data_IF_728128424710
#
_entry.id   IF_728128424710
#
_cell.length_a   1.000
_cell.length_b   1.000
_cell.length_c   1.000
_cell.angle_alpha   90.00
_cell.angle_beta   90.00
_cell.angle_gamma   90.00
#
_symmetry.space_group_name_H-M   'P 1'
#
loop_
_entity.id
_entity.type
_entity.pdbx_description
1 polymer ?
#
# COMPACT_ATOMS: atom_id res chain seq x y z
N UNK A 1 4.77 -68.76 2.58
CA UNK A 1 5.76 -67.97 1.97
C UNK A 1 6.15 -67.92 0.24
N UNK A 2 5.02 -68.44 -0.16
CA UNK A 2 4.94 -68.24 -1.92
C UNK A 2 4.31 -67.37 -2.65
N UNK A 3 3.10 -66.74 -1.66
CA UNK A 3 2.01 -65.82 -2.40
C UNK A 3 2.52 -64.31 -2.56
N UNK A 4 3.69 -64.43 -1.80
CA UNK A 4 4.05 -62.23 -2.03
C UNK A 4 5.49 -62.35 -2.64
N UNK A 5 5.64 -63.55 -3.46
CA UNK A 5 6.62 -63.33 -4.38
C UNK A 5 6.20 -63.00 -5.83
N UNK A 6 4.66 -63.44 -6.40
CA UNK A 6 4.23 -63.05 -7.31
C UNK A 6 3.72 -61.61 -7.70
N UNK A 7 3.33 -61.07 -5.91
CA UNK A 7 2.53 -59.75 -6.85
C UNK A 7 3.60 -58.84 -7.02
N UNK A 8 4.76 -59.19 -6.33
CA UNK A 8 5.97 -58.10 -6.97
C UNK A 8 6.44 -57.95 -8.40
N UNK A 9 6.84 -59.30 -9.06
CA UNK A 9 6.92 -59.43 -10.13
C UNK A 9 6.19 -58.76 -11.58
N UNK A 10 4.89 -58.49 -11.09
CA UNK A 10 3.69 -57.96 -11.56
C UNK A 10 3.54 -56.80 -11.86
N UNK A 11 4.33 -55.66 -10.67
CA UNK A 11 5.11 -54.38 -10.89
C UNK A 11 5.86 -54.10 -11.53
N UNK A 12 6.74 -54.78 -11.67
CA UNK A 12 8.41 -53.84 -12.35
C UNK A 12 8.12 -54.52 -13.62
N UNK A 13 6.88 -55.53 -14.60
CA UNK A 13 7.08 -55.47 -15.71
C UNK A 13 6.83 -54.87 -16.75
N UNK A 14 6.03 -53.64 -16.32
CA UNK A 14 5.65 -52.63 -16.83
C UNK A 14 6.58 -51.16 -16.84
N UNK A 15 7.49 -51.35 -16.44
CA UNK A 15 8.72 -50.02 -16.09
C UNK A 15 9.84 -50.08 -17.37
N UNK A 16 9.51 -51.59 -17.94
CA UNK A 16 10.89 -52.00 -19.01
C UNK A 16 10.95 -51.47 -20.35
N UNK A 17 9.51 -50.73 -20.65
CA UNK A 17 9.84 -50.66 -22.30
C UNK A 17 9.26 -49.10 -22.24
N UNK A 18 10.15 -48.25 -21.72
CA UNK A 18 10.40 -46.56 -21.92
C UNK A 18 11.72 -46.78 -22.23
N UNK A 19 11.75 -46.65 -23.78
CA UNK A 19 12.83 -46.53 -24.62
C UNK A 19 13.16 -45.13 -24.67
N UNK A 20 14.19 -44.84 -24.18
CA UNK A 20 14.34 -43.01 -24.15
C UNK A 20 15.33 -43.51 -25.83
N UNK A 21 14.86 -42.83 -26.14
CA UNK A 21 15.04 -42.43 -27.58
C UNK A 21 16.46 -41.17 -27.36
N UNK A 22 17.42 -42.05 -27.12
CA UNK A 22 18.96 -41.11 -27.48
C UNK A 22 19.01 -40.75 -29.43
N UNK A 23 18.52 -39.19 -29.46
CA UNK A 23 18.84 -38.70 -30.55
C UNK A 23 17.57 -38.17 -31.11
N UNK A 24 17.38 -37.04 -29.95
CA UNK A 24 16.29 -35.90 -30.45
C UNK A 24 17.30 -35.40 -30.81
N UNK A 25 17.90 -34.20 -32.12
CA UNK A 25 18.64 -33.55 -32.59
C UNK A 25 17.97 -32.14 -31.76
N UNK A 26 18.41 -31.15 -30.51
CA UNK A 26 17.41 -29.84 -30.62
C UNK A 26 17.93 -29.12 -31.49
N UNK A 27 17.33 -29.32 -32.74
CA UNK A 27 17.71 -28.01 -33.76
C UNK A 27 16.10 -27.51 -33.14
N UNK A 28 16.27 -25.99 -32.74
CA UNK A 28 15.25 -25.24 -32.16
C UNK A 28 15.17 -24.30 -33.51
N UNK A 29 14.33 -24.62 -34.06
CA UNK A 29 13.88 -23.70 -35.84
C UNK A 29 12.58 -22.55 -34.68
N UNK A 30 12.92 -21.52 -34.62
CA UNK A 30 12.61 -20.68 -34.47
C UNK A 30 12.18 -19.88 -35.84
N UNK A 31 10.68 -20.61 -36.42
CA UNK A 31 10.26 -19.88 -37.19
C UNK A 31 9.30 -19.38 -36.56
N UNK A 32 9.76 -17.96 -36.35
CA UNK A 32 8.64 -16.49 -36.44
C UNK A 32 7.60 -16.98 -37.82
N UNK A 33 6.40 -16.90 -37.70
CA UNK A 33 5.43 -16.87 -38.61
C UNK A 33 5.57 -15.31 -39.42
N UNK A 34 6.22 -15.13 -40.01
CA UNK A 34 5.97 -13.78 -41.04
C UNK A 34 4.43 -13.98 -41.34
N UNK A 35 3.88 -13.46 -40.35
CA UNK A 35 2.24 -12.92 -40.71
C UNK A 35 2.28 -11.84 -41.02
N UNK A 36 2.19 -11.17 -42.46
CA UNK A 36 1.59 -9.72 -42.54
C UNK A 36 2.37 -8.80 -42.01
N UNK A 37 3.57 -7.94 -42.37
CA UNK A 37 3.07 -6.31 -41.93
C UNK A 37 1.98 -6.05 -42.05
N UNK A 38 1.56 -5.67 -41.01
CA UNK A 38 0.58 -4.46 -40.58
C UNK A 38 1.38 -3.41 -39.08
N UNK A 39 1.81 -2.25 -39.77
CA UNK A 39 2.51 -1.04 -39.25
C UNK A 39 2.03 -0.56 -38.02
N UNK A 40 1.56 -1.44 -37.20
CA UNK A 40 0.79 -1.00 -35.99
C UNK A 40 0.83 -1.19 -34.64
N UNK A 41 2.25 -2.19 -34.48
CA UNK A 41 2.09 -3.03 -33.23
C UNK A 41 3.41 -3.47 -32.79
N UNK A 42 4.27 -1.93 -32.36
CA UNK A 42 5.23 -1.80 -31.62
C UNK A 42 5.10 -0.56 -30.37
N UNK A 43 4.41 0.08 -29.94
CA UNK A 43 4.17 1.36 -29.02
C UNK A 43 4.53 0.31 -27.47
N UNK A 44 5.57 0.15 -27.65
CA UNK A 44 6.76 -0.74 -26.55
C UNK A 44 6.63 0.10 -25.61
N UNK A 45 6.49 0.26 -23.68
CA UNK A 45 5.94 0.81 -23.05
C UNK A 45 7.88 1.55 -22.84
N UNK A 46 8.95 0.91 -23.69
CA UNK A 46 10.14 2.00 -23.23
C UNK A 46 10.14 3.48 -24.79
N UNK A 47 9.08 3.61 -25.28
CA UNK A 47 9.26 4.58 -26.45
C UNK A 47 8.04 5.67 -26.14
N UNK A 48 7.38 5.23 -24.72
CA UNK A 48 6.50 6.29 -24.52
C UNK A 48 7.46 7.62 -23.30
N UNK A 49 7.09 8.75 -23.89
CA UNK A 49 8.26 9.78 -23.03
C UNK A 49 7.62 9.31 -21.48
N UNK A 50 8.66 9.12 -20.41
CA UNK A 50 9.02 9.22 -19.26
C UNK A 50 7.53 10.42 -18.21
N UNK A 51 7.44 11.34 -19.20
CA UNK A 51 6.33 12.57 -18.64
C UNK A 51 4.78 11.86 -18.75
N UNK A 52 4.86 10.63 -19.94
CA UNK A 52 3.23 9.89 -19.88
C UNK A 52 3.55 8.85 -19.25
N UNK A 53 4.24 7.99 -18.75
CA UNK A 53 4.32 6.77 -17.51
C UNK A 53 4.05 7.77 -16.25
N UNK A 54 4.47 8.78 -16.09
CA UNK A 54 4.28 9.79 -14.45
C UNK A 54 2.94 10.11 -14.43
N UNK A 55 2.77 10.68 -15.54
CA UNK A 55 1.56 11.28 -15.79
C UNK A 55 0.59 10.44 -15.76
N UNK A 56 0.59 8.75 -15.80
CA UNK A 56 -0.91 7.68 -15.74
C UNK A 56 -0.63 7.86 -14.83
N UNK A 57 0.36 7.27 -13.92
CA UNK A 57 0.69 6.90 -12.35
C UNK A 57 0.35 7.44 -11.33
N UNK A 58 0.78 9.16 -11.54
CA UNK A 58 -0.19 10.43 -11.03
C UNK A 58 -1.73 10.01 -10.96
N UNK A 59 -2.02 9.74 -12.19
CA UNK A 59 -3.35 10.17 -12.58
C UNK A 59 -4.70 8.68 -11.70
N UNK A 60 -3.37 7.58 -11.49
CA UNK A 60 -4.05 6.38 -11.07
C UNK A 60 -3.79 6.90 -9.27
N UNK A 61 -2.70 6.94 -8.93
CA UNK A 61 -2.99 7.66 -7.40
C UNK A 61 -3.85 8.41 -7.35
N UNK A 62 -4.18 10.03 -7.96
CA UNK A 62 -4.99 10.48 -8.20
C UNK A 62 -6.61 10.19 -7.78
N UNK A 63 -7.31 9.27 -8.64
CA UNK A 63 -8.03 8.65 -8.44
C UNK A 63 -8.55 7.83 -7.60
N UNK A 64 -7.53 7.20 -6.73
CA UNK A 64 -7.48 6.22 -5.29
C UNK A 64 -7.47 7.82 -4.36
N UNK A 65 -6.90 8.85 -4.15
CA UNK A 65 -7.35 10.48 -3.40
C UNK A 65 -8.45 10.51 -3.58
N UNK A 66 -9.53 10.35 -4.47
CA UNK A 66 -10.54 10.82 -4.39
C UNK A 66 -11.73 9.52 -3.78
N UNK A 67 -10.89 8.71 -4.13
CA UNK A 67 -12.30 7.13 -3.64
C UNK A 67 -11.98 7.63 -1.96
N UNK A 68 -11.32 7.81 -1.21
CA UNK A 68 -10.31 8.28 0.49
C UNK A 68 -11.43 9.43 0.92
N UNK A 69 -11.53 10.12 0.06
CA UNK A 69 -12.09 11.25 0.45
C UNK A 69 -13.75 11.69 0.36
N UNK A 70 -13.99 10.62 -0.81
CA UNK A 70 -15.13 10.35 -0.99
C UNK A 70 -15.23 8.06 -0.84
N UNK A 71 -16.00 7.97 -0.37
CA UNK A 71 -16.05 6.31 -0.53
C UNK A 71 -17.02 6.31 -0.51
N UNK A 72 -17.33 6.43 -2.12
CA UNK A 72 -17.79 5.30 -3.16
C UNK A 72 -17.49 3.79 -2.98
N UNK A 73 -18.71 2.93 -2.74
CA UNK A 73 -18.62 1.40 -2.51
C UNK A 73 -17.81 1.19 -4.32
N UNK A 74 -16.69 1.25 -4.51
CA UNK A 74 -15.65 1.09 -5.74
C UNK A 74 -14.64 -0.04 -4.78
N UNK A 75 -14.17 -0.88 -5.38
CA UNK A 75 -12.75 -1.69 -5.16
C UNK A 75 -11.86 -1.03 -5.61
N UNK A 76 -11.75 -0.51 -6.67
CA UNK A 76 -10.58 0.57 -7.05
C UNK A 76 -9.16 0.42 -6.29
N UNK A 77 -9.42 0.50 -4.91
CA UNK A 77 -8.17 0.60 -3.85
C UNK A 77 -7.68 -0.91 -3.94
N UNK A 78 -8.57 -2.14 -4.00
CA UNK A 78 -8.52 -3.28 -4.06
C UNK A 78 -7.93 -3.97 -5.31
N UNK A 79 -8.13 -3.68 -6.13
CA UNK A 79 -7.77 -4.16 -7.59
C UNK A 79 -6.22 -4.35 -8.15
N UNK A 80 -5.78 -3.26 -7.70
CA UNK A 80 -4.52 -2.00 -8.03
C UNK A 80 -3.61 -1.85 -7.04
N UNK A 81 -2.88 -2.48 -6.83
CA UNK A 81 -1.37 -1.73 -5.97
C UNK A 81 -0.86 -0.92 -6.35
N UNK A 82 -0.88 0.19 -5.83
CA UNK A 82 0.40 1.11 -6.20
C UNK A 82 1.18 1.65 -4.75
N UNK A 83 1.97 1.19 -4.69
CA UNK A 83 3.00 1.71 -3.55
C UNK A 83 3.20 3.63 -4.10
N UNK A 84 3.37 3.84 -4.85
CA UNK A 84 3.88 5.41 -5.03
C UNK A 84 2.81 6.42 -4.43
N UNK A 85 1.58 5.99 -4.12
CA UNK A 85 0.38 6.87 -3.29
C UNK A 85 0.96 7.28 -1.60
N UNK A 86 0.70 6.19 -1.16
CA UNK A 86 1.56 6.11 0.31
C UNK A 86 2.76 6.48 0.30
N UNK A 87 3.61 6.08 -0.57
CA UNK A 87 4.82 6.99 -0.27
C UNK A 87 5.28 7.98 -0.60
N UNK A 88 3.89 9.11 -1.45
CA UNK A 88 3.99 10.33 -1.76
C UNK A 88 3.35 11.24 -0.18
N UNK A 89 2.33 10.46 0.05
CA UNK A 89 1.79 11.16 1.08
C UNK A 89 2.98 11.00 2.69
N UNK A 90 3.43 9.62 2.87
CA UNK A 90 4.29 9.80 3.83
C UNK A 90 5.24 10.59 3.66
N UNK A 91 5.76 11.42 2.48
CA UNK A 91 7.23 11.90 2.35
C UNK A 91 6.25 12.98 2.51
N UNK A 92 5.13 13.57 2.06
CA UNK A 92 4.45 15.02 1.72
C UNK A 92 4.26 15.49 3.56
N UNK A 93 4.02 14.61 4.27
CA UNK A 93 3.47 14.58 6.09
C UNK A 93 5.10 14.57 6.48
N UNK A 94 6.40 13.69 6.43
CA UNK A 94 7.30 14.46 7.12
C UNK A 94 7.65 15.49 6.10
N UNK A 95 7.55 15.89 5.41
CA UNK A 95 8.40 17.17 4.68
C UNK A 95 7.75 18.33 5.65
N UNK A 96 6.73 18.21 5.74
CA UNK A 96 5.49 19.60 6.42
C UNK A 96 5.86 19.17 7.62
N UNK A 97 5.76 18.09 7.97
CA UNK A 97 6.48 18.07 9.29
C UNK A 97 8.03 19.23 10.22
N UNK A 98 8.89 18.61 8.84
CA UNK A 98 10.49 18.95 9.23
C UNK A 98 10.32 20.40 9.16
N UNK A 99 9.99 21.03 8.76
CA UNK A 99 9.78 22.64 8.11
C UNK A 99 9.61 23.75 9.29
N UNK A 100 9.95 23.48 10.54
CA UNK A 100 10.16 23.86 11.80
C UNK A 100 11.39 24.27 12.55
N UNK A 101 12.59 23.62 12.66
CA UNK A 101 13.37 23.09 13.34
C UNK A 101 14.69 23.84 12.89
N UNK A 102 14.68 24.89 12.08
CA UNK A 102 15.57 25.21 11.35
C UNK A 102 16.56 26.42 12.64
N UNK A 103 16.32 26.33 13.73
CA UNK A 103 17.23 27.36 14.13
C UNK A 103 16.84 27.20 16.05
N UNK A 104 17.25 25.84 16.16
CA UNK A 104 18.04 25.48 17.28
C UNK A 104 18.98 24.42 17.77
N UNK A 105 20.18 24.34 18.06
CA UNK A 105 21.42 23.33 17.60
C UNK A 105 21.46 22.58 18.17
N UNK A 106 20.54 21.61 19.32
CA UNK A 106 20.60 20.54 19.99
C UNK A 106 19.81 19.63 20.13
N UNK A 107 18.38 19.43 19.05
CA UNK A 107 17.92 18.53 19.21
C UNK A 107 17.05 17.70 17.81
N UNK A 108 17.97 17.72 16.93
CA UNK A 108 17.99 17.40 15.48
C UNK A 108 17.53 15.79 15.66
N UNK A 109 16.07 15.73 16.27
CA UNK A 109 15.45 14.40 16.28
C UNK A 109 15.21 14.02 14.37
N UNK A 110 15.88 12.76 13.70
CA UNK A 110 15.06 12.30 12.55
C UNK A 110 13.92 12.81 12.21
N UNK A 111 13.12 13.31 12.39
CA UNK A 111 11.60 13.71 11.96
C UNK A 111 10.97 12.77 11.16
N UNK A 112 11.85 13.51 9.86
CA UNK A 112 11.53 12.72 8.72
C UNK A 112 11.60 10.84 8.73
N UNK A 113 12.73 10.85 9.84
CA UNK A 113 12.54 9.16 9.80
C UNK A 113 11.62 8.74 10.34
N UNK A 114 11.55 8.89 11.69
CA UNK A 114 10.63 8.78 12.95
C UNK A 114 8.93 8.68 12.20
N UNK A 115 8.37 9.69 10.99
CA UNK A 115 7.22 9.46 10.71
C UNK A 115 7.61 8.65 9.75
N UNK A 116 8.48 8.11 9.15
CA UNK A 116 8.41 7.11 7.95
C UNK A 116 8.47 6.17 8.48
N UNK A 117 8.96 5.59 9.85
CA UNK A 117 9.13 4.34 9.93
C UNK A 117 7.96 3.93 10.85
N UNK A 118 7.32 5.01 11.48
CA UNK A 118 5.74 4.97 11.97
C UNK A 118 4.91 4.61 10.87
N UNK A 119 4.52 5.03 10.14
CA UNK A 119 3.93 4.76 8.67
C UNK A 119 4.36 3.44 8.31
N UNK A 120 5.67 3.09 7.79
CA UNK A 120 5.72 2.20 6.97
C UNK A 120 5.74 0.61 8.38
N UNK A 121 6.31 0.74 8.96
CA UNK A 121 6.50 -0.17 9.78
C UNK A 121 4.90 -0.60 10.26
N UNK A 122 4.42 0.54 10.80
CA UNK A 122 3.14 0.34 11.35
C UNK A 122 2.00 -0.67 10.55
N UNK A 123 2.22 0.05 9.30
CA UNK A 123 1.21 -0.23 8.05
C UNK A 123 1.42 -1.78 8.21
N UNK A 124 2.70 -1.94 7.87
CA UNK A 124 3.39 -3.27 7.91
C UNK A 124 2.85 -4.75 9.18
N UNK A 125 2.90 -4.40 10.10
CA UNK A 125 2.25 -4.89 11.86
C UNK A 125 0.75 -5.14 11.34
N UNK A 126 0.32 -3.62 10.79
CA UNK A 126 -1.35 -3.52 11.04
C UNK A 126 -1.93 -4.88 10.31
N UNK A 127 -1.36 -4.97 8.70
CA UNK A 127 -1.29 -5.95 7.54
C UNK A 127 -1.35 -7.44 7.67
N UNK A 128 -0.01 -7.56 8.41
CA UNK A 128 0.09 -8.90 8.52
C UNK A 128 -0.47 -9.41 9.79
N UNK A 129 -1.09 -8.73 11.02
CA UNK A 129 -2.36 -8.92 11.83
C UNK A 129 -3.41 -9.37 10.91
N UNK A 130 -3.90 -8.41 9.94
CA UNK A 130 -5.07 -8.71 9.15
C UNK A 130 -5.13 -9.92 8.23
N UNK A 131 -4.18 -10.17 7.85
CA UNK A 131 -3.39 -11.54 7.04
C UNK A 131 -3.63 -12.65 7.98
N UNK A 132 -3.01 -12.63 9.15
CA UNK A 132 -2.98 -14.24 10.31
C UNK A 132 -4.14 -14.03 10.59
N UNK A 133 -5.33 -12.98 10.36
CA UNK A 133 -6.62 -13.33 11.33
C UNK A 133 -7.54 -13.76 9.96
N UNK A 134 -7.11 -14.11 9.03
CA UNK A 134 -7.64 -14.81 7.73
C UNK A 134 -8.07 -13.82 6.87
N UNK A 135 -7.79 -12.84 6.40
CA UNK A 135 -8.23 -11.40 5.73
C UNK A 135 -7.89 -12.21 4.05
N UNK A 136 -8.82 -11.74 3.38
CA UNK A 136 -8.47 -12.28 2.01
C UNK A 136 -7.89 -10.98 0.89
N UNK A 137 -8.31 -10.28 1.29
CA UNK A 137 -6.84 -8.87 0.72
C UNK A 137 -5.58 -9.62 0.91
N UNK A 138 -4.91 -9.30 -0.39
CA UNK A 138 -3.43 -9.09 -0.47
C UNK A 138 -2.58 -8.32 0.42
N UNK A 139 -1.12 -8.78 0.92
CA UNK A 139 -0.37 -7.77 1.40
C UNK A 139 -0.51 -6.37 1.54
N UNK A 140 0.15 -6.43 -0.20
CA UNK A 140 0.74 -5.19 0.00
C UNK A 140 -1.02 -4.04 -0.63
N UNK A 141 -2.01 -4.33 -1.03
CA UNK A 141 -2.79 -4.00 -1.10
C UNK A 141 -3.29 -3.53 0.04
N UNK A 142 -3.19 -4.20 1.34
CA UNK A 142 -3.67 -3.63 2.56
C UNK A 142 -2.58 -2.79 3.28
N UNK A 143 -1.57 -2.78 3.01
CA UNK A 143 -0.64 -1.56 3.15
C UNK A 143 -1.27 -0.48 2.51
N UNK A 144 -0.97 -0.42 0.91
CA UNK A 144 -1.60 0.80 0.34
C UNK A 144 -2.84 1.14 0.72
N UNK A 145 -4.12 0.51 0.95
CA UNK A 145 -5.22 0.57 1.36
C UNK A 145 -4.71 2.03 2.85
N UNK A 146 -4.31 1.28 3.63
CA UNK A 146 -3.86 1.99 5.19
C UNK A 146 -2.98 3.42 4.97
N UNK A 147 -1.95 3.59 3.45
CA UNK A 147 -1.20 4.44 3.76
C UNK A 147 -1.92 5.65 2.94
N UNK A 148 -2.75 4.90 1.83
CA UNK A 148 -4.07 6.25 1.30
C UNK A 148 -4.88 6.69 2.20
N UNK A 149 -5.38 6.11 3.20
CA UNK A 149 -5.92 6.26 4.04
C UNK A 149 -5.59 7.41 4.96
N UNK A 150 -3.90 7.61 5.15
CA UNK A 150 -3.14 9.09 5.56
C UNK A 150 -3.80 10.46 4.79
N UNK A 151 -4.66 10.17 3.54
CA UNK A 151 -4.42 11.33 3.37
C UNK A 151 -5.33 12.64 3.91
N UNK A 152 -6.44 12.37 4.34
CA UNK A 152 -7.13 13.10 4.89
C UNK A 152 -6.01 13.83 6.34
N UNK A 153 -5.56 13.22 6.95
CA UNK A 153 -4.31 13.39 8.01
C UNK A 153 -3.41 14.51 7.26
N UNK A 154 -2.90 13.86 6.44
CA UNK A 154 -1.82 15.36 5.33
C UNK A 154 -2.54 16.11 5.23
N UNK A 155 -3.81 16.29 4.33
CA UNK A 155 -4.56 17.22 4.35
C UNK A 155 -4.77 18.57 5.37
N UNK A 156 -5.19 17.54 6.72
CA UNK A 156 -5.11 18.23 8.17
C UNK A 156 -3.76 19.18 8.53
N UNK A 157 -3.16 18.56 8.36
CA UNK A 157 -1.33 19.24 8.60
C UNK A 157 -1.48 20.61 8.00
N UNK A 158 -1.88 19.94 6.57
CA UNK A 158 -1.30 21.56 5.57
C UNK A 158 -2.34 22.92 6.15
N UNK A 159 -3.63 22.08 6.56
CA UNK A 159 -4.92 23.61 6.77
C UNK A 159 -3.84 23.83 8.10
N UNK A 160 -3.56 22.77 9.41
CA UNK A 160 -3.05 23.25 10.43
C UNK A 160 -1.44 24.30 10.11
N UNK A 161 -0.69 24.17 8.98
CA UNK A 161 0.69 25.01 8.81
C UNK A 161 -0.19 26.62 8.39
N UNK A 162 -1.24 26.68 7.71
CA UNK A 162 -1.76 27.43 7.23
C UNK A 162 -2.48 28.54 8.65
N UNK A 163 -2.62 27.99 9.13
CA UNK A 163 -3.86 28.42 10.35
C UNK A 163 -3.01 29.19 10.97
N UNK A 164 -1.23 28.21 11.32
CA UNK A 164 -0.43 28.69 12.43
C UNK A 164 0.01 30.00 11.88
N UNK A 165 0.15 30.61 10.41
CA UNK A 165 0.49 31.96 9.65
C UNK A 165 -0.46 32.82 10.35
N UNK A 166 -1.30 32.93 10.63
CA UNK A 166 -2.20 34.07 10.37
C UNK A 166 -3.43 33.69 11.79
N UNK A 167 -3.62 32.66 12.54
CA UNK A 167 -4.37 33.05 14.04
C UNK A 167 -3.68 32.99 15.59
N UNK A 168 -4.67 33.91 15.78
CA UNK A 168 -3.74 34.26 17.44
C UNK A 168 -3.95 32.69 18.36
N UNK A 169 -3.21 32.77 18.93
CA UNK A 169 -2.36 31.59 19.50
C UNK A 169 -3.74 30.20 20.21
N UNK A 170 -4.73 30.72 20.62
CA UNK A 170 -5.84 30.26 21.38
C UNK A 170 -6.59 29.39 20.17
N UNK A 171 -6.98 30.49 19.27
CA UNK A 171 -8.34 30.04 17.96
C UNK A 171 -7.84 28.92 17.13
N UNK A 172 -6.27 29.36 16.61
CA UNK A 172 -5.28 28.56 16.14
C UNK A 172 -5.45 27.40 16.77
N UNK A 173 -4.99 26.59 18.14
CA UNK A 173 -5.11 25.45 19.00
C UNK A 173 -6.80 24.60 18.71
N UNK A 174 -7.73 25.69 19.11
CA UNK A 174 -8.84 24.44 18.83
C UNK A 174 -9.69 24.10 17.37
N UNK A 175 -8.84 25.07 16.28
CA UNK A 175 -9.25 24.39 15.22
C UNK A 175 -8.19 23.19 14.56
N UNK A 176 -7.35 23.38 14.82
CA UNK A 176 -6.16 22.52 14.58
C UNK A 176 -7.22 20.73 15.19
N UNK A 177 -7.70 21.44 16.86
CA UNK A 177 -7.82 19.77 17.26
C UNK A 177 -9.28 19.28 16.55
N UNK A 178 -9.93 20.06 16.10
CA UNK A 178 -11.17 19.99 15.71
C UNK A 178 -10.80 19.22 14.51
N UNK A 179 -10.16 19.93 13.36
CA UNK A 179 -9.31 19.68 11.96
C UNK A 179 -8.61 18.18 11.83
N UNK A 180 -7.68 17.96 12.73
CA UNK A 180 -7.26 16.44 13.21
C UNK A 180 -8.04 15.75 13.72
N UNK A 181 -8.61 16.13 14.28
CA UNK A 181 -10.32 14.85 15.17
C UNK A 181 -10.94 14.72 13.89
N UNK A 182 -11.33 15.59 13.06
CA UNK A 182 -12.22 14.89 11.94
C UNK A 182 -11.49 14.24 10.92
N UNK A 183 -10.17 14.62 10.68
CA UNK A 183 -9.68 13.73 9.96
C UNK A 183 -8.80 12.50 10.26
N UNK A 184 -8.52 11.87 11.31
CA UNK A 184 -8.80 11.18 12.25
C UNK A 184 -9.80 10.07 12.18
N UNK A 185 -10.60 10.34 12.12
CA UNK A 185 -12.35 9.75 12.33
C UNK A 185 -12.19 9.14 11.03
N UNK A 186 -12.59 10.35 9.69
CA UNK A 186 -12.77 10.06 8.60
C UNK A 186 -11.54 9.21 7.67
N UNK A 187 -10.17 8.98 8.28
CA UNK A 187 -9.17 8.36 7.77
C UNK A 187 -9.53 6.85 8.50
N UNK A 188 -9.46 6.59 9.54
CA UNK A 188 -10.03 5.09 10.68
C UNK A 188 -11.55 4.68 9.60
N UNK A 189 -12.68 5.81 9.47
CA UNK A 189 -13.33 5.17 9.31
C UNK A 189 -13.35 4.51 7.76
N UNK A 190 -12.62 5.07 6.83
CA UNK A 190 -12.42 5.14 5.15
C UNK A 190 -11.66 3.39 5.35
N UNK A 191 -10.72 3.17 5.62
CA UNK A 191 -9.27 2.29 6.22
C UNK A 191 -10.14 0.51 6.93
N UNK A 192 -11.11 0.93 8.07
CA UNK A 192 -12.00 0.27 8.52
C UNK A 192 -12.86 -0.47 7.63
N UNK A 193 -13.73 0.84 7.19
CA UNK A 193 -14.62 0.52 5.72
C UNK A 193 -13.82 -0.94 4.54
N UNK A 194 -12.72 -0.57 4.19
CA UNK A 194 -11.87 -1.46 3.20
C UNK A 194 -11.17 -2.94 3.92
N UNK A 195 -11.06 -2.92 5.15
CA UNK A 195 -10.44 -3.79 6.01
C UNK A 195 -11.33 -4.48 6.79
N UNK A 196 -12.19 -4.19 7.17
CA UNK A 196 -13.34 -4.91 7.80
C UNK A 196 -14.09 -5.39 6.89
N UNK A 197 -14.58 -5.37 5.67
CA UNK A 197 -14.79 -5.87 4.73
C UNK A 197 -14.44 -6.89 3.90
N UNK A 198 -13.20 -7.30 4.48
CA UNK A 198 -12.39 -8.08 3.99
C UNK A 198 -12.14 -9.32 4.54
N UNK A 199 -12.53 -9.46 6.22
CA UNK A 199 -12.31 -10.52 7.36
C UNK A 199 -13.91 -11.17 7.68
N UNK A 200 -13.54 -12.14 8.35
CA UNK A 200 -15.28 -12.62 8.44
C UNK A 200 -15.44 -12.03 9.60
N UNK A 201 -16.47 -11.90 9.80
CA UNK A 201 -17.73 -11.27 10.50
C UNK A 201 -17.61 -11.11 12.11
N UNK A 202 -16.67 -12.20 12.61
CA UNK A 202 -16.76 -12.44 14.04
C UNK A 202 -15.02 -11.63 14.24
N UNK A 203 -14.55 -11.39 13.62
CA UNK A 203 -13.24 -10.60 13.72
C UNK A 203 -12.91 -9.63 13.42
N UNK A 204 -13.74 -8.61 13.08
CA UNK A 204 -13.91 -7.60 12.04
C UNK A 204 -13.01 -6.61 13.38
N UNK A 205 -13.51 -6.52 14.50
CA UNK A 205 -13.11 -5.50 16.28
C UNK A 205 -11.61 -5.93 15.68
N UNK A 206 -11.13 -7.23 15.93
CA UNK A 206 -9.62 -7.49 16.13
C UNK A 206 -8.98 -6.72 14.94
N UNK A 207 -9.08 -6.41 14.14
CA UNK A 207 -8.07 -5.59 13.07
C UNK A 207 -8.86 -3.78 12.97
N UNK A 208 -9.75 -3.71 13.63
CA UNK A 208 -9.81 -1.95 13.69
C UNK A 208 -9.37 -1.48 14.87
N UNK A 209 -8.76 -2.12 15.94
CA UNK A 209 -8.63 -2.12 17.34
C UNK A 209 -6.86 -1.47 16.65
N UNK A 210 -6.05 -2.31 15.89
CA UNK A 210 -4.96 -1.49 15.27
C UNK A 210 -4.68 -0.90 14.52
N UNK A 211 -5.88 -0.73 13.77
CA UNK A 211 -6.10 0.69 12.52
C UNK A 211 -6.21 1.99 13.94
N UNK A 212 -7.02 1.80 14.11
CA UNK A 212 -7.46 2.91 14.94
C UNK A 212 -6.24 3.38 16.02
N UNK A 213 -5.72 2.13 16.55
CA UNK A 213 -4.03 3.31 17.08
C UNK A 213 -3.48 3.56 15.96
N UNK A 214 -2.98 2.77 15.22
CA UNK A 214 -1.75 3.52 13.62
C UNK A 214 -2.68 5.09 13.96
N UNK A 215 -4.30 5.22 13.41
CA UNK A 215 -4.34 6.59 13.28
C UNK A 215 -4.21 7.58 14.06
N UNK A 216 -4.71 7.10 15.10
CA UNK A 216 -4.34 7.87 16.97
C UNK A 216 -2.99 8.62 16.85
N UNK A 217 -1.59 7.15 16.58
CA UNK A 217 -0.35 7.99 16.42
C UNK A 217 -0.17 8.77 15.56
N UNK A 218 -0.56 8.72 14.35
CA UNK A 218 0.10 9.75 13.63
C UNK A 218 -1.00 10.94 13.62
N UNK A 219 -2.07 10.84 13.94
CA UNK A 219 -2.94 11.89 14.23
C UNK A 219 -2.07 13.19 15.87
N UNK A 220 -1.95 12.25 16.85
CA UNK A 220 -1.16 12.50 18.32
C UNK A 220 -0.33 13.73 17.39
N UNK A 221 0.83 12.67 16.78
CA UNK A 221 1.55 13.62 16.17
C UNK A 221 1.45 14.70 15.46
N UNK A 222 1.01 14.77 15.07
CA UNK A 222 0.32 15.97 14.12
C UNK A 222 -0.46 17.43 14.99
N UNK A 223 -1.27 16.74 16.11
CA UNK A 223 -1.44 17.81 16.94
C UNK A 223 0.23 17.86 18.30
N UNK A 224 0.50 17.40 18.19
CA UNK A 224 1.72 18.07 19.21
C UNK A 224 3.02 18.53 18.46
N UNK A 225 2.67 18.27 17.10
CA UNK A 225 3.84 19.35 16.47
C UNK A 225 3.57 20.93 16.54
N UNK A 226 4.03 21.61 17.34
CA UNK A 226 4.24 23.19 17.34
C UNK A 226 5.38 23.37 16.97
N UNK A 227 5.33 24.49 15.74
CA UNK A 227 6.62 24.73 15.49
C UNK A 227 7.21 25.73 16.31
N UNK A 228 8.41 25.97 17.00
CA UNK A 228 9.02 27.31 18.01
C UNK A 228 8.49 28.18 17.22
N UNK A 229 8.29 29.18 18.00
CA UNK A 229 8.18 30.45 17.53
C UNK A 229 9.55 31.01 16.83
#
# INVERSE_FOLDING_TARGET
>A
MAEVEESNKRLFAGLSDISISEDIPVEGDISVPVGSQNTDDDFSTLDEPVKDTILRDLRAVGQKFVHVLYPKKSSALLKDWDLWGPLLLCVTLALMMQGGSADSGEDGRPQFAEVFVIIWFGSVIITLNSKLLGGTISFFQSLCVLGYCILPLTVAMIVCRIVLLGALSSIGFVVRLIVVTASFCWSTFASTAFLADSQPANRKALVVYPVFLFYFVIGWMILTFSPSP
#
